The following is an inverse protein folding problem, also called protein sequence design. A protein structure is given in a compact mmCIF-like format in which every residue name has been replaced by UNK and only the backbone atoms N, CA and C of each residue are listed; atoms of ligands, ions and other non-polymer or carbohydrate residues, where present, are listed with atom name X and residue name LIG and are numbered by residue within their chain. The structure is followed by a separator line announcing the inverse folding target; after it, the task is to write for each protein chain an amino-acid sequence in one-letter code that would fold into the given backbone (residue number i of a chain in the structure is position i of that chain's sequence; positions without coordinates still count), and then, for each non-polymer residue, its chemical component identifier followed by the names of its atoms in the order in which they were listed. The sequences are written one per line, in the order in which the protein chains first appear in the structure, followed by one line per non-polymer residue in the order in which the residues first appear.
data_IF_486896840151
#
_entry.id   IF_486896840151
#
_cell.length_a   1.000
_cell.length_b   1.000
_cell.length_c   1.000
_cell.angle_alpha   90.00
_cell.angle_beta   90.00
_cell.angle_gamma   90.00
#
_symmetry.space_group_name_H-M   'P 1'
#
loop_
_entity.id
_entity.type
_entity.pdbx_description
1 polymer ?
#
# COMPACT_ATOMS: atom_id res chain seq x y z
N UNK A 1 -2.41 27.00 5.15
CA UNK A 1 -1.07 26.19 5.69
C UNK A 1 -0.84 26.07 4.44
N UNK A 2 0.90 25.76 4.46
CA UNK A 2 1.26 25.30 3.64
C UNK A 2 2.11 23.95 3.73
N UNK A 3 1.35 22.51 3.07
CA UNK A 3 1.99 21.29 3.73
C UNK A 3 2.91 21.22 2.84
N UNK A 4 4.21 20.46 3.15
CA UNK A 4 5.50 19.80 2.54
C UNK A 4 5.10 18.00 2.37
N UNK A 5 5.68 17.85 1.37
CA UNK A 5 5.77 16.09 1.24
C UNK A 5 6.55 15.96 2.11
N UNK A 6 6.32 14.81 2.72
CA UNK A 6 7.83 13.97 3.70
C UNK A 6 8.61 13.24 3.04
N UNK A 7 9.18 13.20 1.61
CA UNK A 7 10.00 12.30 0.86
C UNK A 7 9.80 12.37 -0.46
N UNK A 8 9.38 13.71 -1.11
CA UNK A 8 9.56 13.63 -2.63
C UNK A 8 10.86 14.63 -2.57
N UNK A 9 10.94 14.11 -4.50
CA UNK A 9 12.38 14.97 -5.01
C UNK A 9 11.94 14.80 -6.25
N UNK A 10 11.95 16.62 -6.41
CA UNK A 10 11.92 16.87 -8.11
C UNK A 10 13.44 16.75 -8.65
N UNK A 11 13.44 16.37 -9.86
CA UNK A 11 14.30 16.31 -10.52
C UNK A 11 14.15 17.31 -11.74
N UNK A 12 14.68 18.13 -12.25
CA UNK A 12 14.70 19.14 -13.23
C UNK A 12 16.56 18.91 -14.33
N UNK A 13 15.82 19.16 -15.37
CA UNK A 13 17.43 19.27 -16.50
C UNK A 13 18.02 20.02 -16.43
N UNK A 14 17.76 21.49 -15.82
CA UNK A 14 18.57 22.50 -14.96
C UNK A 14 17.93 22.89 -13.92
N UNK A 15 18.48 24.43 -13.62
CA UNK A 15 17.75 25.08 -12.33
C UNK A 15 16.31 24.83 -12.38
N UNK A 16 15.68 24.24 -11.02
CA UNK A 16 14.42 24.10 -10.47
C UNK A 16 13.46 25.75 -10.74
N UNK A 17 14.11 26.78 -10.56
CA UNK A 17 13.60 27.58 -10.35
C UNK A 17 12.99 28.28 -12.66
N UNK A 18 13.20 27.85 -13.13
CA UNK A 18 13.46 27.74 -14.48
C UNK A 18 12.00 26.72 -14.85
N UNK A 19 11.50 26.03 -14.39
CA UNK A 19 10.33 25.24 -14.87
C UNK A 19 9.43 25.44 -12.95
N UNK A 20 9.54 26.04 -12.03
CA UNK A 20 8.71 26.14 -11.02
C UNK A 20 8.76 27.59 -9.84
N UNK A 21 8.30 27.91 -9.38
CA UNK A 21 8.40 28.61 -8.24
C UNK A 21 8.70 28.37 -7.15
N UNK A 22 9.34 28.76 -6.30
CA UNK A 22 9.81 27.27 -5.49
C UNK A 22 9.37 28.47 -4.10
N UNK A 23 9.06 28.16 -2.73
CA UNK A 23 8.24 28.44 -1.24
C UNK A 23 9.84 27.96 -0.61
N UNK A 24 10.44 28.91 0.45
CA UNK A 24 11.55 28.82 1.12
C UNK A 24 10.31 28.61 2.66
N UNK A 25 10.11 27.88 3.59
CA UNK A 25 9.50 28.93 4.83
C UNK A 25 10.87 29.39 5.77
N UNK A 26 10.40 29.81 6.87
CA UNK A 26 11.34 31.03 7.62
C UNK A 26 11.92 29.64 8.48
N UNK A 27 13.20 30.06 8.82
CA UNK A 27 14.02 29.26 9.64
C UNK A 27 15.46 29.24 8.58
N UNK A 28 16.69 29.21 9.56
CA UNK A 28 18.25 29.06 9.12
C UNK A 28 18.46 27.56 8.30
N UNK A 29 17.78 26.71 8.26
CA UNK A 29 17.76 25.36 7.67
C UNK A 29 16.78 25.43 6.72
N UNK A 30 15.64 26.02 6.37
CA UNK A 30 14.46 25.77 5.72
C UNK A 30 14.82 25.52 4.38
N UNK A 31 14.48 24.26 3.77
CA UNK A 31 14.51 24.27 2.54
C UNK A 31 13.89 24.51 1.61
N UNK A 32 13.64 24.29 0.26
CA UNK A 32 13.21 25.12 -0.71
C UNK A 32 12.17 23.69 -1.40
N UNK A 33 10.53 24.24 -1.64
CA UNK A 33 9.46 23.43 -1.37
C UNK A 33 9.09 23.61 -3.42
N UNK A 34 8.84 23.20 -4.04
CA UNK A 34 7.61 23.64 -5.43
C UNK A 34 6.64 23.99 -4.71
N UNK A 35 5.93 25.32 -5.20
CA UNK A 35 4.74 25.87 -5.37
C UNK A 35 3.76 25.21 -5.59
N UNK A 36 4.03 24.24 -6.83
CA UNK A 36 3.02 23.37 -7.52
C UNK A 36 2.56 22.24 -6.62
N UNK A 37 1.51 21.54 -7.54
CA UNK A 37 1.07 20.58 -6.64
C UNK A 37 1.64 19.43 -7.95
N UNK A 38 1.72 18.12 -6.90
CA UNK A 38 1.84 16.92 -8.24
C UNK A 38 1.54 17.24 -9.71
N UNK A 39 0.13 17.43 -10.19
CA UNK A 39 -0.12 17.07 -10.95
C UNK A 39 0.22 18.45 -12.09
N UNK A 40 0.45 19.54 -11.14
CA UNK A 40 1.09 21.10 -12.21
C UNK A 40 3.29 20.50 -12.37
N UNK A 41 3.66 20.12 -11.29
CA UNK A 41 4.89 19.67 -11.43
C UNK A 41 4.80 18.14 -12.89
N UNK A 42 4.15 17.54 -13.01
CA UNK A 42 3.87 16.57 -13.91
C UNK A 42 4.35 17.63 -15.59
N UNK A 43 3.12 18.59 -14.87
CA UNK A 43 2.57 19.22 -16.50
C UNK A 43 3.61 19.49 -16.93
N UNK A 44 4.59 20.50 -15.94
CA UNK A 44 5.64 21.00 -16.93
C UNK A 44 7.08 20.70 -16.97
N UNK A 45 6.82 19.58 -16.90
CA UNK A 45 7.97 18.41 -17.83
C UNK A 45 9.06 17.88 -16.32
N UNK A 46 8.38 18.35 -14.95
CA UNK A 46 9.55 17.60 -14.24
C UNK A 46 9.34 16.00 -13.78
N UNK A 47 10.12 15.32 -13.22
CA UNK A 47 9.87 14.16 -12.90
C UNK A 47 10.11 14.29 -10.93
N UNK A 48 8.89 13.89 -10.43
CA UNK A 48 9.01 13.46 -8.73
C UNK A 48 9.15 12.18 -8.81
N UNK A 49 10.35 11.88 -7.78
CA UNK A 49 10.27 10.96 -6.70
C UNK A 49 10.15 11.21 -5.92
N UNK A 50 9.35 9.74 -4.75
CA UNK A 50 8.91 9.48 -3.55
C UNK A 50 10.04 8.61 -2.84
N UNK A 51 10.78 9.15 -1.95
CA UNK A 51 11.46 8.56 -0.99
C UNK A 51 10.90 8.12 0.53
N UNK A 52 10.04 6.91 1.30
CA UNK A 52 9.28 6.85 1.60
C UNK A 52 10.16 5.88 2.53
N UNK A 53 11.18 6.61 3.48
CA UNK A 53 11.31 5.24 4.74
C UNK A 53 10.84 4.99 5.58
N UNK A 54 11.43 3.29 5.62
CA UNK A 54 9.74 2.50 6.56
C UNK A 54 10.76 2.23 7.47
N UNK A 55 10.79 2.48 8.61
CA UNK A 55 11.57 2.50 10.14
C UNK A 55 11.20 1.36 10.51
N UNK A 56 10.23 0.42 10.07
CA UNK A 56 9.66 -0.95 10.68
C UNK A 56 11.05 -1.88 10.35
N UNK A 57 11.77 -2.11 8.83
CA UNK A 57 12.72 -2.73 8.27
C UNK A 57 13.62 -2.63 9.13
N UNK A 58 14.35 -1.52 10.02
CA UNK A 58 15.50 -0.96 10.77
C UNK A 58 14.85 -1.49 12.13
N UNK A 59 13.88 -1.50 12.83
CA UNK A 59 13.51 -2.24 14.05
C UNK A 59 13.80 -3.70 13.71
N UNK A 60 13.30 -4.31 12.79
CA UNK A 60 13.02 -5.67 12.45
C UNK A 60 14.78 -6.20 12.18
N UNK A 61 15.56 -5.57 11.75
CA UNK A 61 16.94 -5.23 11.50
C UNK A 61 17.81 -5.68 12.63
N UNK A 62 17.22 -4.86 13.64
CA UNK A 62 17.44 -4.64 15.40
C UNK A 62 17.56 -5.79 16.29
N UNK A 63 16.35 -5.96 15.90
CA UNK A 63 15.46 -6.97 16.80
C UNK A 63 16.33 -8.49 16.21
N UNK A 64 16.34 -8.58 15.06
CA UNK A 64 17.39 -9.99 14.57
C UNK A 64 18.64 -9.90 14.84
N UNK A 65 19.82 -8.65 15.39
CA UNK A 65 20.64 -8.37 15.95
C UNK A 65 20.21 -8.92 17.24
N UNK A 66 19.52 -8.06 18.37
CA UNK A 66 19.33 -8.75 19.50
C UNK A 66 19.11 -10.18 20.10
N UNK A 67 18.01 -10.97 18.86
CA UNK A 67 18.16 -11.76 19.13
C UNK A 67 19.68 -12.95 18.82
N UNK A 68 19.97 -12.19 17.73
CA UNK A 68 21.70 -13.44 17.32
C UNK A 68 22.61 -12.95 18.76
N UNK A 69 22.32 -11.78 18.96
CA UNK A 69 23.54 -11.62 20.87
C UNK A 69 22.67 -12.11 21.50
N UNK A 70 21.58 -12.89 21.79
CA UNK A 70 20.87 -13.79 22.85
C UNK A 70 20.85 -15.01 23.08
N UNK A 71 21.08 -15.06 21.49
CA UNK A 71 20.62 -16.64 21.64
C UNK A 71 21.95 -17.65 20.67
N UNK A 72 22.91 -16.83 20.26
CA UNK A 72 24.12 -17.24 19.02
C UNK A 72 23.14 -17.50 17.65
N UNK A 73 21.84 -17.16 17.44
CA UNK A 73 21.53 -17.52 16.29
C UNK A 73 20.93 -16.50 15.71
N UNK A 74 21.13 -16.34 14.35
CA UNK A 74 19.64 -14.83 13.91
C UNK A 74 18.80 -15.64 12.80
N UNK A 75 17.35 -15.87 13.32
CA UNK A 75 16.74 -16.31 12.60
C UNK A 75 16.61 -15.49 11.09
N UNK A 76 16.38 -16.33 10.30
CA UNK A 76 15.82 -16.16 8.83
C UNK A 76 14.68 -15.56 8.39
N UNK A 77 14.08 -14.68 8.58
CA UNK A 77 12.21 -14.50 8.04
C UNK A 77 12.19 -14.87 6.90
N UNK A 78 12.85 -14.63 5.93
CA UNK A 78 12.51 -14.83 4.60
C UNK A 78 12.34 -16.40 4.21
N UNK A 79 13.27 -17.17 4.61
CA UNK A 79 12.36 -18.80 5.43
C UNK A 79 11.30 -18.97 5.78
N UNK A 80 10.84 -18.32 6.72
CA UNK A 80 9.74 -18.42 7.22
C UNK A 80 8.13 -18.34 6.10
N UNK A 81 7.64 -19.41 6.34
CA UNK A 81 6.55 -19.35 5.98
C UNK A 81 5.50 -18.57 6.99
N UNK A 82 4.25 -18.73 6.29
CA UNK A 82 3.32 -17.64 6.64
C UNK A 82 1.89 -18.50 7.09
N UNK A 83 2.37 -19.35 7.95
CA UNK A 83 1.36 -20.05 8.36
C UNK A 83 1.78 -20.44 10.19
N UNK A 84 2.29 -19.38 11.00
CA UNK A 84 2.20 -19.87 12.29
C UNK A 84 1.78 -19.65 12.97
N UNK A 85 0.96 -20.44 13.98
CA UNK A 85 0.08 -19.93 14.86
C UNK A 85 -0.12 -19.04 15.74
N UNK A 86 1.24 -18.88 16.26
CA UNK A 86 1.65 -17.83 17.32
C UNK A 86 1.25 -16.34 17.16
N UNK A 87 1.82 -15.90 15.78
CA UNK A 87 2.08 -14.87 14.96
C UNK A 87 0.24 -14.19 14.53
N UNK A 88 -0.35 -16.12 14.01
CA UNK A 88 -1.81 -14.95 14.16
C UNK A 88 -2.59 -15.09 15.34
N UNK A 89 -2.30 -15.82 16.23
CA UNK A 89 -2.67 -15.42 18.17
C UNK A 89 -2.82 -14.19 18.22
N UNK A 90 -1.53 -13.72 18.04
CA UNK A 90 -1.35 -12.23 17.99
C UNK A 90 -2.59 -10.82 17.52
N UNK A 91 -2.28 -11.36 16.25
CA UNK A 91 -3.44 -10.65 15.38
C UNK A 91 -4.63 -10.96 15.47
N UNK A 92 -5.14 -12.06 15.84
CA UNK A 92 -6.54 -12.31 16.90
C UNK A 92 -6.82 -11.86 17.99
N UNK A 93 -5.91 -11.98 18.88
CA UNK A 93 -6.08 -11.05 20.22
C UNK A 93 -5.75 -9.57 20.07
N UNK A 94 -5.78 -8.51 19.03
CA UNK A 94 -5.48 -7.93 18.88
C UNK A 94 -4.53 -7.02 19.33
N UNK A 95 -3.38 -8.01 20.12
CA UNK A 95 -2.06 -7.63 20.94
C UNK A 95 -0.83 -6.98 20.43
N UNK A 96 -1.51 -6.07 18.72
CA UNK A 96 -0.53 -5.30 17.46
C UNK A 96 0.39 -3.96 18.01
N UNK A 97 0.47 -3.80 19.02
CA UNK A 97 1.31 -2.94 19.12
C UNK A 97 2.26 -3.18 19.00
N UNK A 98 2.99 -2.05 18.52
CA UNK A 98 4.02 -1.98 17.24
C UNK A 98 4.20 -3.03 16.59
N UNK A 99 3.14 -3.76 15.68
CA UNK A 99 3.37 -4.56 14.66
C UNK A 99 2.60 -3.71 13.75
N UNK A 100 3.94 -3.90 12.38
CA UNK A 100 3.46 -2.71 11.44
C UNK A 100 2.14 -2.75 10.83
N UNK A 101 1.60 -1.84 10.80
CA UNK A 101 0.28 -1.04 10.12
C UNK A 101 -0.96 -1.61 10.74
N UNK A 102 -1.26 -2.22 11.89
CA UNK A 102 -2.10 -3.04 12.27
C UNK A 102 -2.14 -2.68 14.14
N UNK A 103 -1.38 -1.16 14.76
CA UNK A 103 -1.56 -0.95 15.94
C UNK A 103 -2.25 -0.28 16.54
N UNK A 104 -3.61 0.83 15.52
CA UNK A 104 -4.10 1.70 15.83
C UNK A 104 -5.48 0.95 16.44
N UNK A 105 -6.23 1.48 17.51
CA UNK A 105 -7.17 0.94 17.91
C UNK A 105 -8.81 0.90 17.30
N UNK A 106 -9.18 1.09 15.84
CA UNK A 106 -9.99 1.08 14.82
C UNK A 106 -9.26 -0.92 14.26
N UNK A 107 -7.88 -0.78 13.85
CA UNK A 107 -7.36 -1.89 13.22
C UNK A 107 -7.25 -2.70 14.43
N UNK A 108 -7.30 -2.93 15.79
CA UNK A 108 -7.44 -3.50 16.66
C UNK A 108 -8.93 -4.05 16.78
N UNK A 109 -10.11 -3.39 16.83
CA UNK A 109 -11.51 -3.38 16.58
C UNK A 109 -11.91 -4.84 15.91
N UNK A 110 -11.01 -4.28 14.32
CA UNK A 110 -11.08 -4.99 13.04
C UNK A 110 -10.76 -6.32 13.12
N UNK A 111 -9.42 -6.42 13.64
CA UNK A 111 -8.86 -7.68 13.61
C UNK A 111 -9.30 -8.44 14.41
N UNK A 112 -9.88 -7.83 15.90
CA UNK A 112 -10.92 -8.92 16.41
C UNK A 112 -12.11 -9.43 16.05
N UNK A 113 -12.55 -8.68 15.25
CA UNK A 113 -13.94 -9.00 14.35
C UNK A 113 -13.91 -10.14 13.23
N UNK A 114 -12.19 -9.91 12.29
CA UNK A 114 -12.39 -10.93 11.31
C UNK A 114 -11.32 -11.79 12.04
N UNK A 115 -10.52 -12.01 13.01
CA UNK A 115 -10.14 -12.93 13.51
C UNK A 115 -8.79 -13.33 12.55
N UNK A 116 -8.00 -13.02 12.04
CA UNK A 116 -7.22 -13.14 10.54
C UNK A 116 -6.73 -14.84 11.14
N UNK A 117 -6.44 -15.71 9.81
CA UNK A 117 -6.10 -16.97 10.28
C UNK A 117 -5.01 -17.66 8.66
N UNK A 118 -5.11 -16.40 8.37
CA UNK A 118 -4.17 -17.20 6.73
C UNK A 118 -3.72 -15.83 6.43
N UNK A 119 -2.61 -15.30 5.44
CA UNK A 119 -1.90 -14.73 5.34
C UNK A 119 -2.43 -13.59 3.76
N UNK A 120 -3.63 -14.14 3.49
CA UNK A 120 -4.24 -13.14 2.41
C UNK A 120 -5.36 -12.55 3.60
N UNK A 121 -5.71 -13.07 4.67
CA UNK A 121 -6.72 -11.68 5.50
C UNK A 121 -5.86 -10.77 6.02
N UNK A 122 -4.63 -10.87 6.43
CA UNK A 122 -3.46 -9.71 6.47
C UNK A 122 -3.50 -8.80 5.70
N UNK A 123 -3.49 -9.62 3.82
CA UNK A 123 -3.16 -8.70 2.85
C UNK A 123 -4.48 -8.31 2.82
N UNK A 124 -5.61 -8.66 3.04
CA UNK A 124 -7.55 -8.12 2.86
C UNK A 124 -7.56 -6.97 3.83
N UNK A 125 -6.79 -7.22 4.64
CA UNK A 125 -7.56 -6.38 5.98
C UNK A 125 -6.59 -4.95 6.26
N UNK A 126 -5.05 -5.20 5.70
CA UNK A 126 -4.45 -3.61 4.82
C UNK A 126 -5.66 -3.13 3.87
N UNK A 127 -5.93 -3.31 3.29
CA UNK A 127 -6.83 -3.14 2.25
C UNK A 127 -7.77 -2.51 2.18
N UNK A 128 -9.03 -3.00 3.06
CA UNK A 128 -9.72 -2.49 3.67
C UNK A 128 -10.12 -1.68 4.40
N UNK A 129 -8.94 -1.82 5.68
CA UNK A 129 -9.21 -0.51 6.74
C UNK A 129 -9.00 1.41 5.91
N UNK A 130 -9.74 1.54 5.60
CA UNK A 130 -9.52 2.66 4.80
C UNK A 130 -10.97 3.66 5.12
N UNK A 131 -11.44 4.98 5.40
CA UNK A 131 -12.84 4.95 5.06
C UNK A 131 -13.95 4.51 4.03
N UNK A 132 -13.15 4.94 2.80
CA UNK A 132 -14.36 3.90 1.93
C UNK A 132 -14.52 2.66 1.88
N UNK A 133 -13.98 1.91 2.00
CA UNK A 133 -14.35 0.60 2.20
C UNK A 133 -14.83 0.31 3.39
N UNK A 134 -14.42 1.12 4.78
CA UNK A 134 -14.94 0.67 5.84
C UNK A 134 -16.75 1.45 5.61
N UNK A 135 -17.25 2.99 4.79
CA UNK A 135 -18.25 3.26 4.95
C UNK A 135 -19.16 2.29 3.70
N UNK A 136 -18.22 1.48 3.26
CA UNK A 136 -19.22 1.05 2.02
C UNK A 136 -20.04 -0.19 2.23
N UNK A 137 -19.52 -1.04 3.30
CA UNK A 137 -20.42 -2.59 4.11
C UNK A 137 -19.44 -3.28 3.78
N UNK A 138 -18.55 -3.40 2.84
CA UNK A 138 -17.18 -4.27 2.41
C UNK A 138 -17.03 -4.81 3.49
N UNK A 139 -16.82 -4.27 4.25
CA UNK A 139 -16.06 -5.03 5.22
C UNK A 139 -16.76 -6.03 6.46
N UNK A 140 -18.02 -5.43 6.45
CA UNK A 140 -18.57 -6.80 7.18
C UNK A 140 -19.23 -7.64 6.50
N UNK A 141 -19.71 -7.57 5.18
CA UNK A 141 -19.57 -8.69 4.08
C UNK A 141 -18.17 -9.61 4.35
N UNK A 142 -17.20 -9.03 4.14
CA UNK A 142 -16.01 -9.63 3.86
C UNK A 142 -15.94 -10.69 5.22
N UNK A 143 -16.09 -10.04 6.63
CA UNK A 143 -16.30 -10.63 8.00
C UNK A 143 -17.28 -11.82 7.92
N UNK A 144 -18.38 -11.20 7.35
CA UNK A 144 -19.87 -12.40 7.88
C UNK A 144 -19.67 -13.43 6.70
N UNK A 145 -18.98 -13.10 4.99
CA UNK A 145 -18.66 -14.25 4.11
C UNK A 145 -17.71 -15.60 4.73
N UNK A 146 -16.60 -14.97 5.65
CA UNK A 146 -14.98 -15.45 6.10
C UNK A 146 -16.16 -16.27 7.42
N UNK A 147 -16.62 -16.17 8.01
CA UNK A 147 -16.82 -16.67 9.27
C UNK A 147 -18.59 -17.80 9.02
N UNK A 148 -18.62 -17.62 7.38
CA UNK A 148 -19.81 -18.63 7.07
C UNK A 148 -21.24 -18.13 7.55
N UNK A 149 -21.15 -16.80 8.24
CA UNK A 149 -22.75 -16.20 8.39
C UNK A 149 -23.27 -15.78 6.69
N UNK A 150 -22.24 -15.28 6.21
CA UNK A 150 -23.43 -15.27 4.82
C UNK A 150 -22.80 -15.44 3.61
N UNK A 151 -23.64 -16.02 2.98
CA UNK A 151 -23.19 -17.04 1.28
C UNK A 151 -22.20 -16.44 0.66
N UNK A 152 -21.84 -16.82 0.67
CA UNK A 152 -20.74 -16.09 -0.68
C UNK A 152 -20.88 -16.44 -2.13
N UNK A 153 -21.21 -15.85 -2.52
CA UNK A 153 -21.45 -15.06 -3.88
C UNK A 153 -20.27 -15.26 -5.11
N UNK A 154 -19.85 -15.70 -6.13
CA UNK A 154 -18.89 -15.39 -6.86
C UNK A 154 -19.61 -14.87 -7.87
N UNK A 155 -20.94 -14.56 -8.23
CA UNK A 155 -21.48 -14.07 -9.65
C UNK A 155 -21.56 -14.98 -10.55
N UNK A 156 -20.64 -15.94 -11.08
CA UNK A 156 -20.15 -16.83 -11.74
C UNK A 156 -19.17 -17.97 -11.52
N UNK A 157 -19.28 -19.41 -11.74
CA UNK A 157 -17.72 -19.85 -11.80
C UNK A 157 -16.99 -19.73 -12.02
N UNK A 158 -16.38 -19.26 -13.24
CA UNK A 158 -15.24 -18.87 -13.84
C UNK A 158 -14.54 -17.37 -12.94
N UNK A 159 -15.62 -17.07 -12.10
CA UNK A 159 -14.97 -15.88 -11.51
C UNK A 159 -14.80 -16.15 -9.74
N UNK A 160 -14.95 -17.60 -9.55
CA UNK A 160 -14.46 -18.45 -8.32
C UNK A 160 -12.80 -18.21 -8.00
N UNK A 161 -11.91 -18.46 -9.24
CA UNK A 161 -10.63 -18.41 -8.86
C UNK A 161 -9.77 -17.18 -8.65
N UNK A 162 -10.78 -15.77 -8.77
CA UNK A 162 -10.19 -14.48 -8.78
C UNK A 162 -11.14 -13.98 -7.69
N UNK A 163 -12.17 -14.65 -7.20
CA UNK A 163 -12.61 -13.56 -6.00
C UNK A 163 -12.59 -14.71 -4.87
N UNK A 164 -12.16 -15.94 -4.62
CA UNK A 164 -12.58 -16.94 -3.83
C UNK A 164 -11.41 -16.41 -2.32
N UNK A 165 -10.09 -15.92 -2.95
CA UNK A 165 -9.37 -14.98 -1.42
C UNK A 165 -9.76 -13.67 -1.04
N UNK A 166 -10.80 -13.06 -1.52
CA UNK A 166 -11.42 -12.62 -0.85
C UNK A 166 -13.41 -12.73 -0.64
N UNK A 167 -13.15 -13.94 -0.86
CA UNK A 167 -14.72 -14.54 0.04
C UNK A 167 -16.07 -13.64 -1.18
N UNK A 168 -15.76 -13.83 -2.04
CA UNK A 168 -16.59 -13.12 -2.91
C UNK A 168 -16.74 -11.39 -3.16
N UNK A 169 -16.16 -10.63 -2.54
CA UNK A 169 -15.60 -9.18 -2.45
C UNK A 169 -14.49 -8.58 -3.10
N UNK A 170 -15.02 -8.03 -3.98
CA UNK A 170 -13.96 -7.44 -4.84
C UNK A 170 -13.06 -6.06 -4.14
N UNK A 171 -11.87 -6.27 -3.68
CA UNK A 171 -11.20 -5.60 -3.02
C UNK A 171 -9.98 -4.68 -3.61
N UNK A 172 -9.76 -5.60 -4.67
CA UNK A 172 -8.44 -5.05 -5.33
C UNK A 172 -8.69 -4.72 -6.87
N UNK A 173 -7.15 -4.04 -7.43
CA UNK A 173 -7.70 -3.38 -8.25
C UNK A 173 -7.70 -4.48 -9.32
N UNK A 174 -6.97 -5.09 -9.56
CA UNK A 174 -6.04 -6.50 -10.09
C UNK A 174 -6.93 -7.51 -10.13
N UNK A 175 -8.20 -7.64 -9.43
CA UNK A 175 -9.41 -8.35 -9.57
C UNK A 175 -10.63 -7.40 -10.55
N UNK A 176 -10.97 -6.38 -10.47
CA UNK A 176 -11.60 -5.80 -11.44
C UNK A 176 -10.68 -5.91 -12.90
N UNK A 177 -9.62 -5.89 -13.26
CA UNK A 177 -8.96 -6.25 -14.12
C UNK A 177 -8.97 -7.86 -14.65
N UNK A 178 -8.91 -8.47 -13.42
CA UNK A 178 -9.14 -9.99 -14.18
C UNK A 178 -10.83 -10.45 -14.38
N UNK A 179 -11.81 -10.03 -13.67
CA UNK A 179 -13.47 -9.36 -14.03
C UNK A 179 -13.45 -9.41 -15.64
N UNK A 180 -12.96 -8.06 -16.00
CA UNK A 180 -13.01 -7.67 -17.32
C UNK A 180 -12.53 -8.11 -18.39
N UNK A 181 -11.47 -9.48 -17.42
CA UNK A 181 -10.85 -10.34 -19.23
C UNK A 181 -11.50 -11.48 -18.89
N UNK A 182 -11.93 -12.22 -18.13
CA UNK A 182 -12.49 -12.94 -17.71
C UNK A 182 -14.00 -12.88 -18.58
N UNK A 183 -14.66 -11.79 -18.10
CA UNK A 183 -16.09 -11.73 -18.72
C UNK A 183 -16.05 -10.77 -19.96
N UNK A 184 -15.86 -9.83 -19.88
CA UNK A 184 -15.43 -8.88 -21.19
C UNK A 184 -14.48 -9.30 -22.16
N UNK A 185 -13.55 -10.07 -22.40
CA UNK A 185 -12.39 -10.40 -23.14
C UNK A 185 -11.51 -9.31 -23.32
N UNK A 186 -11.49 -8.53 -22.49
CA UNK A 186 -10.51 -7.44 -22.67
C UNK A 186 -8.98 -8.42 -22.58
N UNK A 187 -8.22 -7.35 -23.06
CA UNK A 187 -6.68 -7.89 -23.35
C UNK A 187 -6.46 -7.16 -21.66
N UNK A 188 -5.42 -7.54 -21.55
CA UNK A 188 -4.58 -6.88 -20.38
C UNK A 188 -4.65 -5.49 -20.10
N UNK A 189 -4.08 -4.73 -21.17
CA UNK A 189 -3.97 -3.24 -21.47
C UNK A 189 -5.20 -2.46 -21.27
N UNK A 190 -5.98 -3.38 -21.91
CA UNK A 190 -7.15 -2.67 -21.99
C UNK A 190 -8.41 -2.93 -20.41
N UNK A 191 -7.91 -4.04 -20.16
CA UNK A 191 -8.28 -4.02 -18.62
C UNK A 191 -7.86 -2.67 -17.44
N UNK A 192 -6.54 -2.45 -18.03
CA UNK A 192 -5.95 -1.46 -17.50
C UNK A 192 -6.21 0.10 -17.12
N UNK A 193 -6.77 -0.08 -18.25
CA UNK A 193 -7.68 1.37 -18.73
C UNK A 193 -8.87 1.64 -18.68
N UNK A 194 -9.70 0.43 -18.70
CA UNK A 194 -10.93 0.32 -17.86
C UNK A 194 -10.68 0.88 -16.21
N UNK A 195 -10.12 -0.19 -15.76
CA UNK A 195 -9.63 0.43 -14.32
C UNK A 195 -9.34 1.73 -13.67
N UNK A 196 -8.82 2.65 -14.74
CA UNK A 196 -8.14 4.16 -14.67
C UNK A 196 -9.37 4.77 -14.92
N UNK A 197 -9.79 4.65 -16.03
CA UNK A 197 -11.13 5.23 -16.10
C UNK A 197 -12.14 5.27 -15.08
N UNK A 198 -12.51 4.12 -14.65
CA UNK A 198 -13.17 3.72 -13.33
C UNK A 198 -12.76 5.08 -12.33
N UNK A 199 -11.74 4.77 -11.64
CA UNK A 199 -10.55 5.60 -10.70
C UNK A 199 -10.85 7.29 -10.79
N UNK A 200 -11.07 7.51 -12.47
CA UNK A 200 -10.79 9.16 -12.85
C UNK A 200 -12.75 9.10 -13.04
N UNK A 201 -13.61 8.44 -12.64
CA UNK A 201 -14.72 8.90 -13.08
C UNK A 201 -15.13 9.55 -14.17
N UNK A 202 -14.40 9.16 -15.61
CA UNK A 202 -14.81 10.49 -16.97
C UNK A 202 -16.45 9.44 -17.28
N UNK A 203 -17.11 9.78 -17.46
CA UNK A 203 -18.57 9.55 -17.62
C UNK A 203 -18.28 9.04 -19.69
N UNK A 204 -18.13 9.62 -20.08
CA UNK A 204 -17.84 9.10 -21.86
C UNK A 204 -16.77 7.77 -21.55
N UNK A 205 -16.12 7.95 -21.39
CA UNK A 205 -14.96 6.93 -21.06
C UNK A 205 -16.03 5.02 -20.47
N UNK A 206 -16.48 5.47 -19.60
CA UNK A 206 -17.33 4.65 -18.77
C UNK A 206 -18.54 4.37 -19.53
N UNK A 207 -19.29 5.02 -20.25
CA UNK A 207 -20.10 4.46 -21.21
C UNK A 207 -19.29 3.65 -22.54
N UNK A 208 -18.37 4.28 -22.82
CA UNK A 208 -17.81 3.35 -23.81
C UNK A 208 -17.71 1.80 -23.24
N UNK A 209 -16.60 1.51 -22.12
CA UNK A 209 -16.73 0.37 -21.15
C UNK A 209 -17.61 -0.50 -21.36
N UNK A 210 -18.89 0.34 -20.81
CA UNK A 210 -19.57 -0.46 -20.32
C UNK A 210 -20.23 -1.11 -21.46
N UNK A 211 -20.35 -0.57 -22.87
CA UNK A 211 -20.88 -1.10 -24.37
C UNK A 211 -20.30 -2.69 -24.41
N UNK A 212 -18.83 -2.25 -24.31
CA UNK A 212 -17.47 -2.89 -24.53
C UNK A 212 -17.61 -4.21 -23.05
N UNK A 213 -17.94 -4.19 -22.74
CA UNK A 213 -17.86 -5.43 -21.17
C UNK A 213 -19.06 -6.00 -21.64
N UNK A 214 -20.41 -5.63 -21.75
CA UNK A 214 -21.45 -6.25 -22.39
C UNK A 214 -21.46 -6.71 -23.55
N UNK A 215 -20.73 -6.57 -24.89
CA UNK A 215 -21.03 -7.13 -26.31
C UNK A 215 -19.52 -7.99 -25.98
N UNK A 216 -18.47 -7.93 -25.01
CA UNK A 216 -17.43 -9.14 -24.73
C UNK A 216 -17.73 -10.16 -24.14
N UNK A 217 -18.95 -10.19 -23.10
CA UNK A 217 -19.76 -10.92 -22.42
C UNK A 217 -20.12 -11.70 -23.76
N UNK A 218 -20.96 -11.24 -24.51
CA UNK A 218 -22.23 -11.70 -25.03
C UNK A 218 -21.36 -12.73 -26.36
N UNK A 219 -20.36 -12.36 -26.84
CA UNK A 219 -19.37 -12.84 -27.25
C UNK A 219 -18.98 -14.28 -27.18
N UNK A 220 -18.41 -14.28 -25.67
CA UNK A 220 -18.10 -15.24 -25.32
C UNK A 220 -19.45 -16.36 -24.49
N UNK A 221 -20.72 -15.82 -24.51
CA UNK A 221 -21.63 -16.82 -23.91
C UNK A 221 -21.95 -16.30 -22.56
N UNK A 222 -21.99 -15.41 -22.21
CA UNK A 222 -22.31 -14.98 -20.16
C UNK A 222 -23.79 -14.35 -20.93
N UNK A 223 -24.42 -14.16 -19.57
CA UNK A 223 -25.86 -13.50 -19.89
C UNK A 223 -25.14 -11.78 -19.62
N UNK A 224 -26.02 -11.37 -20.55
CA UNK A 224 -25.49 -9.77 -20.23
C UNK A 224 -26.14 -8.93 -19.30
N UNK A 225 -26.97 -9.13 -18.57
CA UNK A 225 -27.44 -8.95 -16.95
C UNK A 225 -26.58 -8.81 -16.26
N UNK A 226 -25.77 -10.47 -16.44
CA UNK A 226 -24.65 -10.53 -15.42
C UNK A 226 -23.66 -9.47 -15.78
N UNK A 227 -22.99 -9.03 -17.06
CA UNK A 227 -21.72 -8.10 -17.52
C UNK A 227 -22.62 -7.03 -16.95
N UNK A 228 -23.68 -6.16 -16.88
CA UNK A 228 -24.20 -4.95 -16.21
C UNK A 228 -24.11 -4.70 -15.10
N UNK A 229 -24.67 -6.45 -14.34
CA UNK A 229 -24.08 -6.04 -12.59
C UNK A 229 -22.56 -6.11 -12.16
N UNK A 230 -21.96 -6.80 -12.88
CA UNK A 230 -20.39 -6.68 -12.46
C UNK A 230 -19.93 -5.31 -12.94
N UNK A 231 -20.28 -4.30 -13.94
CA UNK A 231 -19.76 -3.42 -14.12
C UNK A 231 -20.31 -2.54 -13.45
N UNK A 232 -21.29 -2.34 -12.71
CA UNK A 232 -22.26 -1.85 -11.57
C UNK A 232 -21.16 -1.55 -9.96
N UNK A 233 -21.15 -3.05 -10.01
CA UNK A 233 -20.22 -3.31 -8.57
C UNK A 233 -18.65 -2.51 -9.18
N UNK A 234 -17.97 -2.94 -9.81
CA UNK A 234 -16.85 -2.36 -10.63
C UNK A 234 -16.87 -1.64 -10.38
N UNK A 235 -17.77 -0.54 -10.76
CA UNK A 235 -17.77 0.92 -10.68
C UNK A 235 -17.63 1.50 -9.18
N UNK A 236 -18.56 0.92 -8.58
CA UNK A 236 -18.91 1.43 -7.34
C UNK A 236 -17.48 1.00 -6.08
N UNK A 237 -16.76 0.17 -6.50
CA UNK A 237 -15.56 -0.75 -6.00
C UNK A 237 -14.14 0.10 -6.48
N UNK A 238 -14.42 0.47 -7.87
CA UNK A 238 -13.20 0.97 -8.18
C UNK A 238 -12.44 2.39 -8.09
N UNK A 239 -12.99 3.08 -7.25
CA UNK A 239 -13.13 4.22 -6.08
C UNK A 239 -12.19 3.52 -5.05
N UNK A 240 -12.43 2.45 -4.56
CA UNK A 240 -11.44 1.83 -3.73
C UNK A 240 -10.70 0.68 -3.54
N UNK A 241 -10.70 0.45 -4.58
CA UNK A 241 -9.90 -0.55 -5.30
C UNK A 241 -8.19 -0.54 -4.72
N UNK A 242 -7.78 -1.59 -4.21
CA UNK A 242 -6.18 -1.39 -4.06
C UNK A 242 -5.29 -1.89 -4.61
N UNK A 243 -4.42 -1.75 -4.70
CA UNK A 243 -3.28 -2.26 -5.08
C UNK A 243 -2.78 -3.61 -4.16
N UNK A 244 -3.01 -4.40 -5.38
CA UNK A 244 -2.98 -6.12 -4.27
C UNK A 244 -0.97 -6.31 -3.66
N UNK A 245 -0.48 -6.04 -4.72
CA UNK A 245 1.10 -6.14 -4.89
C UNK A 245 1.57 -5.19 -3.70
N UNK A 246 1.24 -4.25 -3.85
CA UNK A 246 1.74 -3.24 -2.76
C UNK A 246 0.93 -3.91 -1.31
N UNK A 247 0.00 -4.07 -0.92
CA UNK A 247 -0.60 -4.92 0.26
C UNK A 247 -0.03 -5.80 0.62
N UNK A 248 -0.08 -6.66 -0.27
CA UNK A 248 0.82 -8.10 0.20
C UNK A 248 2.67 -7.68 0.49
N UNK A 249 3.51 -6.64 -0.05
CA UNK A 249 4.61 -6.10 0.14
C UNK A 249 4.76 -6.02 1.70
N UNK A 250 3.49 -4.90 2.41
CA UNK A 250 3.47 -4.62 3.89
C UNK A 250 2.84 -5.33 4.44
N UNK A 251 2.06 -7.10 4.17
CA UNK A 251 1.88 -7.59 4.62
C UNK A 251 2.62 -8.98 5.44
N UNK A 252 4.00 -8.75 4.48
CA UNK A 252 4.98 -9.20 4.46
C UNK A 252 5.79 -9.07 5.81
N UNK A 253 5.66 -7.33 6.20
CA UNK A 253 6.26 -6.89 6.83
C UNK A 253 5.60 -6.68 8.06
N UNK A 254 4.14 -6.74 8.00
CA UNK A 254 2.94 -6.95 9.30
C UNK A 254 3.59 -8.70 9.85
N UNK A 255 3.51 -9.53 9.24
CA UNK A 255 3.86 -11.03 9.80
C UNK A 255 5.18 -10.71 10.31
N UNK A 256 5.69 -10.37 9.39
CA UNK A 256 7.29 -10.58 10.35
C UNK A 256 7.45 -10.59 11.18
N UNK A 257 7.09 -8.81 11.86
CA UNK A 257 6.71 -8.16 12.89
C UNK A 257 5.83 -8.92 14.11
N UNK A 258 4.83 -9.37 13.50
CA UNK A 258 4.02 -10.36 14.75
C UNK A 258 4.79 -11.18 14.87
N UNK A 259 5.52 -12.18 13.99
CA UNK A 259 5.94 -13.60 14.26
C UNK A 259 7.27 -12.71 15.47
N UNK A 260 7.76 -12.05 14.63
CA UNK A 260 8.99 -11.56 16.00
C UNK A 260 8.43 -11.07 17.60
N UNK A 261 7.42 -10.58 17.16
CA UNK A 261 6.55 -10.31 18.88
C UNK A 261 6.58 -11.56 19.64
N UNK A 262 5.79 -12.19 18.94
CA UNK A 262 5.07 -13.48 19.34
C UNK A 262 6.46 -14.88 19.88
N UNK A 263 7.74 -14.69 19.07
CA UNK A 263 8.50 -15.25 19.61
C UNK A 263 9.92 -15.15 20.00
N UNK A 264 9.78 -13.46 19.88
CA UNK A 264 11.21 -12.93 20.78
C UNK A 264 10.65 -11.01 21.06
N UNK A 265 9.84 -11.67 21.82
CA UNK A 265 9.32 -10.15 22.41
C UNK A 265 9.95 -9.15 22.83
N UNK A 266 10.99 -9.62 24.15
CA UNK A 266 11.60 -8.96 24.43
C UNK A 266 12.93 -8.45 23.64
N UNK A 267 13.08 -8.88 22.49
CA UNK A 267 14.06 -8.36 21.65
C UNK A 267 14.01 -7.47 20.29
N UNK A 268 12.56 -7.77 20.20
CA UNK A 268 11.61 -7.18 19.61
C UNK A 268 11.02 -5.59 20.22
N UNK A 269 10.35 -5.61 21.41
CA UNK A 269 10.17 -4.28 21.61
C UNK A 269 11.44 -3.77 22.26
N UNK A 270 12.47 -4.17 22.20
CA UNK A 270 13.90 -3.29 22.24
C UNK A 270 14.48 -3.24 21.31
N UNK A 271 14.24 -3.57 20.18
CA UNK A 271 14.58 -3.00 18.77
C UNK A 271 13.54 -1.68 18.36
N UNK A 272 12.44 -1.96 18.72
CA UNK A 272 11.48 -0.69 18.68
C UNK A 272 11.55 0.69 19.53
N UNK A 273 11.81 0.46 21.27
CA UNK A 273 12.41 1.57 21.41
C UNK A 273 13.89 2.35 21.31
N UNK A 274 14.99 1.40 20.28
CA UNK A 274 15.93 1.70 20.56
C UNK A 274 15.93 2.39 18.88
N UNK A 275 14.98 2.13 18.21
CA UNK A 275 14.91 2.54 16.94
C UNK A 275 14.45 4.25 16.97
N UNK A 276 13.61 4.74 18.00
CA UNK A 276 13.78 6.48 17.91
C UNK A 276 15.48 7.12 18.55
N UNK A 277 15.69 6.39 19.05
CA UNK A 277 17.40 7.28 19.87
C UNK A 277 18.16 7.18 18.28
N UNK A 278 17.83 6.28 17.44
CA UNK A 278 19.01 6.59 16.02
C UNK A 278 18.33 6.98 15.34
N UNK A 279 17.05 7.19 14.81
CA UNK A 279 16.79 8.29 14.57
C UNK A 279 17.30 9.53 14.25
N UNK A 280 17.90 9.79 15.64
CA UNK A 280 17.63 11.15 16.38
C UNK A 280 19.32 11.45 16.04
N UNK A 281 20.38 10.13 15.95
CA UNK A 281 21.67 9.82 15.94
C UNK A 281 22.32 10.06 14.23
N UNK A 282 21.50 9.65 13.75
CA UNK A 282 21.65 9.43 12.08
C UNK A 282 21.00 10.12 11.10
N UNK A 283 21.34 11.70 11.38
CA UNK A 283 20.77 12.76 10.49
C UNK A 283 22.14 12.13 8.99
N UNK A 284 21.99 11.48 8.73
CA UNK A 284 23.53 11.75 7.45
C UNK A 284 22.51 10.01 6.61
N UNK A 285 21.86 10.65 5.81
CA UNK A 285 21.45 9.77 4.96
C UNK A 285 22.62 9.91 3.59
N UNK A 286 23.93 9.06 3.45
CA UNK A 286 25.16 9.36 2.72
C UNK A 286 24.59 8.86 1.46
N UNK A 287 24.28 9.60 0.77
CA UNK A 287 23.54 9.44 -0.56
C UNK A 287 25.32 9.49 -1.21
N UNK A 288 25.48 8.13 -1.45
CA UNK A 288 26.75 7.80 -2.30
C UNK A 288 26.19 8.05 -3.82
N UNK A 289 27.02 9.06 -4.59
CA UNK A 289 26.74 9.55 -5.76
C UNK A 289 27.92 8.59 -6.14
N UNK A 290 27.98 7.76 -7.15
CA UNK A 290 28.97 7.45 -8.03
C UNK A 290 29.35 8.42 -9.28
N UNK A 291 30.29 9.10 -9.49
CA UNK A 291 31.01 9.83 -10.45
C UNK A 291 30.54 9.30 -11.90
N UNK A 292 29.77 9.17 -12.69
CA UNK A 292 30.28 8.65 -14.00
C UNK A 292 30.61 9.86 -14.94
N UNK A 293 31.78 9.05 -15.13
CA UNK A 293 32.49 10.13 -16.26
C UNK A 293 31.69 9.78 -17.48
N UNK A 294 31.33 10.76 -17.86
CA UNK A 294 30.65 11.16 -19.76
C UNK A 294 30.50 12.07 -19.67
N UNK A 295 31.72 13.43 -20.39
CA UNK A 295 31.77 13.84 -21.22
C UNK A 295 29.91 14.73 -21.64
N UNK A 296 29.26 15.72 -20.85
CA UNK A 296 27.92 16.48 -21.35
C UNK A 296 26.95 16.94 -20.05
N UNK A 297 27.45 18.09 -19.79
CA UNK A 297 26.83 18.56 -18.28
C UNK A 297 25.49 18.99 -18.49
N UNK A 298 25.02 17.80 -17.39
CA UNK A 298 23.51 17.70 -17.30
C UNK A 298 23.72 18.53 -15.51
N UNK A 299 23.56 19.32 -15.34
CA UNK A 299 23.41 19.56 -13.97
C UNK A 299 22.55 19.18 -13.10
N UNK A 300 22.35 18.24 -12.33
CA UNK A 300 21.16 17.68 -11.50
C UNK A 300 21.34 18.33 -10.13
N UNK A 301 20.19 19.72 -9.79
CA UNK A 301 19.99 19.86 -8.85
C UNK A 301 19.20 18.73 -7.83
N UNK A 302 19.83 18.37 -7.08
CA UNK A 302 19.93 17.31 -5.92
C UNK A 302 18.82 17.81 -4.68
N UNK A 303 17.97 18.08 -4.17
CA UNK A 303 17.06 18.67 -3.46
C UNK A 303 17.09 17.64 -2.52
N UNK A 304 17.43 17.16 -1.24
CA UNK A 304 16.88 16.49 0.27
C UNK A 304 16.23 16.73 0.75
N UNK A 305 15.32 16.42 1.37
CA UNK A 305 13.95 16.65 2.55
C UNK A 305 15.08 15.79 3.44
N UNK A 306 15.58 16.14 4.83
CA UNK A 306 15.68 15.47 6.03
C UNK A 306 14.64 15.99 6.69
N UNK A 307 14.04 15.33 7.53
CA UNK A 307 12.72 15.43 8.28
C UNK A 307 13.69 15.83 9.76
N UNK A 308 12.79 16.87 10.33
CA UNK A 308 13.82 17.48 11.41
C UNK A 308 12.56 17.06 12.34
N UNK A 309 13.88 16.39 13.43
CA UNK A 309 13.35 16.21 14.56
C UNK A 309 12.89 17.35 15.82
N UNK A 310 11.25 16.93 16.33
CA UNK A 310 11.14 18.29 17.24
C UNK A 310 11.86 18.12 18.46
N UNK A 311 12.69 18.85 18.82
CA UNK A 311 13.14 19.61 19.72
C UNK A 311 12.31 19.61 20.53
N UNK A 312 11.54 18.29 21.60
CA UNK A 312 11.06 18.42 23.06
C UNK A 312 12.11 19.21 23.89
N UNK A 313 11.94 20.25 24.44
CA UNK A 313 12.26 20.94 25.22
C UNK A 313 11.67 20.52 26.43
N UNK A 314 12.83 20.54 27.51
CA UNK A 314 12.24 19.97 28.69
C UNK A 314 11.37 21.25 29.98
#
# INVERSE_FOLDING_TARGET
NVGMHAGGVLIAPGKLTDFCPLYIADGEDATPVSQFDKDDVEAVGLVKFDFLGLRNLTIIELALEYIARMTGSRPDLMSLGFEDPAAYQILKDANTTAIFQVESDGMKKLLKKLAPDRFEDIIAVLALYRPGPLGSGMVDDFILRKKGQQEIDYFHPDLKACLEPTYGVIVYQEQVMQISQIIGGYTLGGADMLRRAMGKKKADEMAKHRATIAEGAKQKGYDPALAEQLFDLMTKFAEYGFNKSHTAAYAVVTYHTAWLKAHHCAAFMAATMSSDRRATSSAGIAVWMMPSRTSGLVSVSLMVFIPQAKKLRA
#
